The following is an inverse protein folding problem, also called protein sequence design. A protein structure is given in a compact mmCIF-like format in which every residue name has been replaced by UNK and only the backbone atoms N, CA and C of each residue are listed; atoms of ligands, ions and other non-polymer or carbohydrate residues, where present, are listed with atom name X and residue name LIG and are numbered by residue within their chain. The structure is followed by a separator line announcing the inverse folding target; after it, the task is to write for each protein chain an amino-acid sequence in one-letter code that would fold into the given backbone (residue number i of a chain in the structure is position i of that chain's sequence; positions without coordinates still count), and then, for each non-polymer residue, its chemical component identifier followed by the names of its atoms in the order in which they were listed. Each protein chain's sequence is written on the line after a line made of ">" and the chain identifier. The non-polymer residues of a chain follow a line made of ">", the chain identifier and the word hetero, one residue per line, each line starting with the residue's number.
data_IF_148430386666
#
_entry.id   IF_148430386666
#
_cell.length_a   1.000
_cell.length_b   1.000
_cell.length_c   1.000
_cell.angle_alpha   90.00
_cell.angle_beta   90.00
_cell.angle_gamma   90.00
#
_symmetry.space_group_name_H-M   'P 1'
#
loop_
_entity.id
_entity.type
_entity.pdbx_description
1 polymer ?
#
# COMPACT_ATOMS: atom_id res chain seq x y z
N UNK A 1 -23.07 -9.21 -2.20
CA UNK A 1 -21.76 -8.11 -2.52
C UNK A 1 -21.52 -8.21 -3.96
N UNK A 2 -20.22 -7.48 -4.27
CA UNK A 2 -19.58 -7.96 -5.34
C UNK A 2 -18.30 -8.12 -5.01
N UNK A 3 -18.07 -9.28 -6.04
CA UNK A 3 -16.18 -9.35 -6.29
C UNK A 3 -15.54 -9.07 -7.32
N UNK A 4 -14.34 -9.06 -7.01
CA UNK A 4 -13.42 -8.27 -8.01
C UNK A 4 -12.21 -9.25 -8.45
N UNK A 5 -11.79 -9.71 -9.89
CA UNK A 5 -10.69 -10.24 -10.39
C UNK A 5 -10.09 -9.30 -11.20
N UNK A 6 -8.73 -9.75 -11.61
CA UNK A 6 -7.98 -9.78 -13.34
C UNK A 6 -8.26 -10.89 -13.30
N UNK A 7 -8.61 -10.28 -14.70
CA UNK A 7 -8.89 -11.29 -16.10
C UNK A 7 -7.52 -11.41 -17.02
N UNK A 8 -7.18 -10.28 -17.35
CA UNK A 8 -5.38 -9.79 -17.93
C UNK A 8 -4.68 -8.70 -17.67
N UNK A 9 -3.36 -8.68 -18.28
CA UNK A 9 -2.42 -7.97 -17.65
C UNK A 9 -1.82 -7.93 -19.30
N UNK A 10 -1.41 -6.09 -19.56
CA UNK A 10 -0.35 -6.26 -20.99
C UNK A 10 0.86 -4.87 -20.62
N UNK A 11 1.75 -5.69 -20.66
CA UNK A 11 2.52 -7.18 -21.26
C UNK A 11 1.87 -8.04 -20.00
N UNK A 12 2.12 -8.90 -20.56
CA UNK A 12 2.08 -10.17 -19.79
C UNK A 12 3.40 -10.62 -19.83
N UNK A 13 4.67 -10.38 -20.14
CA UNK A 13 5.81 -10.25 -19.50
C UNK A 13 6.94 -8.97 -19.81
N UNK A 14 7.75 -8.85 -18.63
CA UNK A 14 8.50 -10.36 -18.28
C UNK A 14 7.94 -11.08 -17.08
N UNK A 15 7.23 -10.03 -16.25
CA UNK A 15 6.70 -10.70 -14.69
C UNK A 15 5.56 -11.09 -14.43
N UNK A 16 5.05 -12.34 -14.52
CA UNK A 16 3.86 -12.83 -14.31
C UNK A 16 3.14 -11.86 -13.06
N UNK A 17 1.73 -11.99 -12.89
CA UNK A 17 0.93 -11.03 -11.32
C UNK A 17 1.64 -10.38 -11.04
N UNK A 18 1.74 -8.90 -11.86
CA UNK A 18 2.25 -8.02 -11.56
C UNK A 18 1.11 -7.19 -11.03
N UNK A 19 0.08 -7.14 -10.81
CA UNK A 19 -0.65 -6.46 -10.24
C UNK A 19 -1.67 -7.98 -9.39
N UNK A 20 -1.93 -7.62 -8.15
CA UNK A 20 -3.01 -8.17 -6.97
C UNK A 20 -4.50 -7.40 -7.10
N UNK A 21 -5.23 -7.90 -6.77
CA UNK A 21 -6.74 -7.14 -6.40
C UNK A 21 -7.26 -7.76 -4.74
N UNK A 22 -7.84 -6.90 -4.30
CA UNK A 22 -8.53 -7.50 -3.03
C UNK A 22 -9.76 -8.14 -3.82
N UNK A 23 -10.46 -9.04 -3.65
CA UNK A 23 -11.92 -9.14 -4.52
C UNK A 23 -13.30 -8.52 -3.82
N UNK A 24 -13.01 -7.99 -2.67
CA UNK A 24 -14.08 -7.46 -1.62
C UNK A 24 -14.07 -5.93 -1.98
N UNK A 25 -12.65 -5.28 -2.00
CA UNK A 25 -12.61 -4.14 -2.16
C UNK A 25 -12.42 -3.30 -3.33
N UNK A 26 -11.90 -4.65 -4.11
CA UNK A 26 -11.39 -3.13 -5.83
C UNK A 26 -10.14 -3.41 -5.60
N UNK A 27 -9.40 -2.74 -4.39
CA UNK A 27 -8.00 -2.07 -4.73
C UNK A 27 -6.83 -3.18 -5.43
N UNK A 28 -6.25 -2.14 -5.61
CA UNK A 28 -5.44 -2.80 -6.58
C UNK A 28 -3.62 -2.71 -6.16
N UNK A 29 -2.56 -3.36 -6.12
CA UNK A 29 -1.70 -2.99 -5.86
C UNK A 29 -0.75 -3.86 -6.80
N UNK A 30 0.21 -3.13 -7.17
CA UNK A 30 1.10 -3.42 -8.24
C UNK A 30 2.52 -2.78 -7.96
N UNK A 31 3.69 -3.70 -8.40
CA UNK A 31 4.92 -3.69 -7.86
C UNK A 31 6.15 -3.00 -9.53
N UNK A 32 5.02 -2.85 -10.41
CA UNK A 32 5.65 -1.79 -11.76
C UNK A 32 5.24 -0.80 -12.50
N UNK A 33 5.85 0.06 -13.35
CA UNK A 33 5.46 1.36 -13.56
C UNK A 33 4.57 1.62 -14.58
N UNK A 34 3.87 0.65 -15.40
CA UNK A 34 3.49 1.43 -16.62
C UNK A 34 2.75 -0.06 -17.25
N UNK A 35 1.48 -0.21 -16.82
CA UNK A 35 0.30 -1.41 -17.47
C UNK A 35 -1.08 -1.15 -17.81
N UNK A 36 -1.37 -2.04 -18.60
CA UNK A 36 -2.93 -2.40 -18.70
C UNK A 36 -3.63 -3.27 -17.98
N UNK A 37 -4.84 -3.52 -17.67
CA UNK A 37 -5.28 -4.21 -16.84
C UNK A 37 -6.94 -4.81 -17.44
N UNK A 38 -7.42 -5.64 -17.56
CA UNK A 38 -8.93 -5.71 -17.39
C UNK A 38 -9.41 -6.90 -16.17
N UNK A 39 -10.22 -5.53 -15.57
CA UNK A 39 -10.50 -6.05 -14.69
C UNK A 39 -12.23 -6.37 -14.61
N UNK A 40 -12.25 -7.79 -13.84
CA UNK A 40 -13.63 -7.79 -13.91
C UNK A 40 -14.71 -7.75 -12.61
N UNK A 41 -15.60 -7.34 -12.35
CA UNK A 41 -16.63 -7.16 -11.06
C UNK A 41 -17.95 -8.09 -11.36
N UNK A 42 -18.25 -8.74 -10.55
CA UNK A 42 -19.27 -9.91 -10.50
C UNK A 42 -20.24 -9.85 -9.50
N UNK A 43 -21.51 -9.87 -9.45
CA UNK A 43 -22.14 -9.46 -8.44
C UNK A 43 -22.48 -10.98 -7.34
N UNK A 44 -23.53 -11.51 -6.64
CA UNK A 44 -23.94 -12.51 -5.58
C UNK A 44 -22.16 -13.01 -5.60
N UNK A 45 -21.70 -12.28 -4.76
CA UNK A 45 -20.26 -13.15 -3.71
C UNK A 45 -19.08 -13.19 -4.98
N UNK A 46 -19.63 -12.99 -6.06
CA UNK A 46 -18.81 -13.35 -7.33
C UNK A 46 -18.66 -14.57 -8.03
N UNK A 47 -20.35 -15.15 -7.99
CA UNK A 47 -20.44 -16.46 -8.36
C UNK A 47 -20.86 -16.61 -9.72
N UNK A 48 -19.47 -16.83 -10.73
CA UNK A 48 -19.46 -17.17 -12.39
C UNK A 48 -20.42 -18.01 -12.87
N UNK A 49 -21.51 -18.56 -12.20
CA UNK A 49 -22.50 -19.50 -12.79
C UNK A 49 -23.80 -18.86 -12.53
N UNK A 50 -24.08 -18.03 -12.07
CA UNK A 50 -25.44 -17.54 -11.34
C UNK A 50 -25.15 -15.76 -11.41
N UNK A 51 -24.28 -15.15 -11.51
CA UNK A 51 -23.80 -13.91 -11.01
C UNK A 51 -23.62 -13.07 -12.44
N UNK A 52 -24.23 -11.59 -12.35
CA UNK A 52 -24.37 -11.01 -13.57
C UNK A 52 -22.94 -10.35 -13.20
N UNK A 53 -21.95 -9.97 -14.73
CA UNK A 53 -20.79 -9.33 -14.52
C UNK A 53 -20.51 -8.52 -15.80
N UNK A 54 -20.07 -7.99 -15.54
CA UNK A 54 -18.81 -6.37 -16.32
C UNK A 54 -17.71 -6.37 -16.28
N UNK A 55 -16.74 -5.69 -17.38
CA UNK A 55 -15.30 -5.83 -17.39
C UNK A 55 -14.43 -4.07 -17.85
N UNK A 56 -14.36 -4.21 -16.99
CA UNK A 56 -13.53 -2.63 -17.20
C UNK A 56 -11.68 -2.66 -17.38
N UNK A 57 -11.53 -1.77 -18.24
CA UNK A 57 -9.91 -2.10 -18.56
C UNK A 57 -9.25 -0.30 -17.78
N UNK A 58 -8.36 -0.66 -17.01
CA UNK A 58 -7.45 -0.11 -15.82
C UNK A 58 -6.23 0.33 -16.27
N UNK A 59 -5.59 1.48 -16.83
CA UNK A 59 -4.82 2.29 -17.22
C UNK A 59 -3.53 2.66 -16.21
N UNK A 60 -2.92 1.75 -15.79
CA UNK A 60 -1.74 2.34 -14.59
C UNK A 60 -0.68 2.91 -14.87
N UNK A 61 -0.61 4.09 -14.62
CA UNK A 61 1.03 4.78 -14.92
C UNK A 61 1.57 5.42 -13.48
N UNK A 62 2.62 4.80 -13.00
CA UNK A 62 3.07 4.98 -11.92
C UNK A 62 4.37 5.68 -12.16
N UNK A 63 4.09 7.40 -11.53
CA UNK A 63 4.69 8.72 -12.33
C UNK A 63 6.16 8.53 -11.55
N UNK A 64 6.13 7.50 -10.19
CA UNK A 64 7.80 7.73 -9.35
C UNK A 64 7.99 6.31 -9.24
N UNK A 65 9.11 6.39 -8.94
CA UNK A 65 9.41 4.84 -8.55
C UNK A 65 10.31 5.36 -7.18
N UNK A 66 9.77 4.97 -6.23
CA UNK A 66 10.68 5.37 -4.82
C UNK A 66 12.28 4.79 -4.56
N UNK A 67 12.77 5.73 -5.78
CA UNK A 67 14.29 5.34 -6.10
C UNK A 67 15.21 6.40 -4.88
N UNK A 68 14.61 7.28 -4.25
CA UNK A 68 15.49 8.55 -3.89
C UNK A 68 15.68 7.67 -2.32
N UNK A 69 16.44 7.18 -2.09
CA UNK A 69 16.83 6.36 -0.35
C UNK A 69 16.78 8.42 0.07
N UNK A 70 16.09 7.61 1.50
CA UNK A 70 16.17 8.82 2.54
C UNK A 70 17.82 9.59 2.79
N UNK A 71 17.61 10.68 2.38
CA UNK A 71 19.08 11.45 2.66
C UNK A 71 18.42 12.12 4.16
N UNK A 72 19.43 11.39 5.42
CA UNK A 72 19.48 11.65 6.51
C UNK A 72 20.40 13.00 6.85
N UNK A 73 19.48 13.99 7.06
CA UNK A 73 19.90 15.96 6.84
C UNK A 73 20.79 15.94 8.31
N UNK A 74 20.06 14.73 8.79
CA UNK A 74 21.21 15.00 10.86
C UNK A 74 21.45 14.12 11.09
N UNK A 75 22.84 14.12 11.58
CA UNK A 75 23.69 13.05 12.37
C UNK A 75 23.48 13.32 14.04
N UNK A 76 22.66 14.07 14.36
CA UNK A 76 22.61 14.24 15.82
C UNK A 76 20.90 13.72 16.00
N UNK A 77 21.27 12.20 16.86
CA UNK A 77 19.75 12.48 17.80
C UNK A 77 20.13 13.49 18.76
N UNK A 78 18.52 14.32 18.42
CA UNK A 78 18.62 15.70 19.68
C UNK A 78 18.32 14.90 21.09
N UNK A 79 19.53 14.55 21.50
CA UNK A 79 19.44 14.09 23.05
C UNK A 79 18.28 15.24 23.82
N UNK A 80 17.22 14.46 24.72
CA UNK A 80 16.42 15.27 24.95
C UNK A 80 16.70 15.89 26.18
N UNK A 81 16.65 16.96 26.19
CA UNK A 81 16.94 17.97 27.38
C UNK A 81 16.70 17.76 28.36
N UNK A 82 16.43 16.90 28.88
CA UNK A 82 15.94 16.27 30.49
C UNK A 82 16.83 17.63 31.17
N UNK A 83 16.37 18.62 31.28
CA UNK A 83 16.59 19.17 33.02
C UNK A 83 15.80 18.86 33.98
N UNK A 84 16.50 17.53 34.01
CA UNK A 84 15.88 16.91 35.52
C UNK A 84 16.07 18.28 37.00
N UNK A 85 15.19 18.61 37.53
CA UNK A 85 15.30 19.33 38.51
C UNK A 85 15.54 18.60 39.73
N UNK A 86 16.93 18.10 40.26
CA UNK A 86 16.86 17.59 41.47
C UNK A 86 16.86 18.70 42.69
N UNK A 87 15.78 18.41 43.44
CA UNK A 87 15.57 19.10 44.75
C UNK A 87 16.27 17.87 45.47
N UNK A 88 16.61 18.20 46.30
CA UNK A 88 17.22 17.47 47.33
C UNK A 88 16.42 18.49 48.54
N UNK A 89 15.60 17.56 49.46
CA UNK A 89 14.78 17.38 50.88
C UNK A 89 15.83 17.18 51.07
N UNK A 90 16.58 17.90 51.91
CA UNK A 90 17.14 18.12 53.54
C UNK A 90 16.25 18.32 54.35
N UNK A 91 15.95 16.96 54.99
CA UNK A 91 15.40 16.51 56.09
C UNK A 91 15.70 14.94 56.59
N UNK A 92 15.73 15.05 58.01
CA UNK A 92 16.12 15.40 59.06
C UNK A 92 17.67 15.59 59.56
N UNK A 93 17.75 15.84 60.56
CA UNK A 93 19.10 15.99 61.81
C UNK A 93 18.01 16.04 63.14
N UNK A 94 18.15 14.21 63.64
CA UNK A 94 18.11 14.41 65.05
C UNK A 94 16.30 13.68 65.48
#
# INVERSE_FOLDING_TARGET
>A
MVRYRILSQTPHSPIPNMFTINSETGDIVTKVSQYSIIVQATDMEGNLNFGLSNTATAIISVTDINDNPPELTSRTPRSPNWNAVYRIISGDPI
#
